data_IF_231700040684
#
_entry.id   IF_231700040684
#
_cell.length_a   1.000
_cell.length_b   1.000
_cell.length_c   1.000
_cell.angle_alpha   90.00
_cell.angle_beta   90.00
_cell.angle_gamma   90.00
#
_symmetry.space_group_name_H-M   'P 1'
#
loop_
_entity.id
_entity.type
_entity.pdbx_description
1 polymer ?
#
# COMPACT_ATOMS: atom_id res chain seq x y z
N UNK A 1 -4.72 -26.39 -27.80
CA UNK A 1 -4.62 -26.72 -28.96
C UNK A 1 -3.83 -25.43 -28.91
N UNK A 2 -2.16 -25.57 -29.50
CA UNK A 2 -1.91 -23.99 -30.33
C UNK A 2 -1.71 -23.94 -31.92
N UNK A 3 -2.39 -22.78 -32.74
CA UNK A 3 -2.49 -23.03 -33.66
C UNK A 3 -3.06 -20.91 -33.80
N UNK A 4 -2.47 -21.07 -35.09
CA UNK A 4 -3.36 -19.79 -35.55
C UNK A 4 -4.61 -19.69 -36.03
N UNK A 5 -5.69 -18.82 -36.45
CA UNK A 5 -7.22 -18.62 -36.73
C UNK A 5 -6.93 -19.72 -38.14
N UNK A 6 -5.82 -19.92 -39.16
CA UNK A 6 -6.16 -20.62 -40.13
C UNK A 6 -6.02 -22.10 -39.71
N UNK A 7 -5.40 -22.76 -38.26
CA UNK A 7 -5.36 -24.39 -37.94
C UNK A 7 -6.99 -25.05 -38.73
N UNK A 8 -6.52 -25.95 -38.93
CA UNK A 8 -7.67 -26.85 -39.94
C UNK A 8 -8.10 -27.51 -38.68
N UNK A 9 -8.23 -27.37 -37.32
CA UNK A 9 -8.35 -28.24 -36.31
C UNK A 9 -9.39 -27.11 -35.81
N UNK A 10 -9.47 -25.76 -36.16
CA UNK A 10 -10.75 -25.30 -35.56
C UNK A 10 -11.74 -25.25 -36.94
N UNK A 11 -11.50 -25.78 -37.81
CA UNK A 11 -12.85 -25.72 -38.87
C UNK A 11 -13.48 -27.34 -38.54
N UNK A 12 -12.58 -28.51 -37.96
CA UNK A 12 -13.22 -29.68 -37.61
C UNK A 12 -14.08 -29.31 -36.24
N UNK A 13 -13.86 -28.44 -35.73
CA UNK A 13 -14.21 -28.46 -34.00
C UNK A 13 -15.20 -27.18 -33.73
N UNK A 14 -15.41 -26.69 -34.40
CA UNK A 14 -16.62 -25.08 -34.87
C UNK A 14 -17.67 -25.24 -35.91
N UNK A 15 -18.59 -25.03 -35.52
CA UNK A 15 -19.33 -24.86 -37.16
C UNK A 15 -18.95 -23.66 -37.66
N UNK A 16 -19.12 -23.24 -38.80
CA UNK A 16 -18.64 -22.51 -39.97
C UNK A 16 -18.43 -20.90 -39.55
N UNK A 17 -20.33 -20.62 -39.10
CA UNK A 17 -20.19 -19.09 -38.72
C UNK A 17 -19.41 -19.15 -37.38
N UNK A 18 -19.29 -19.74 -36.42
CA UNK A 18 -18.11 -19.79 -35.42
C UNK A 18 -17.32 -19.42 -35.28
N UNK A 19 -16.76 -20.08 -35.94
CA UNK A 19 -15.05 -19.88 -36.71
C UNK A 19 -14.95 -18.56 -38.00
N UNK A 20 -15.82 -18.37 -38.52
CA UNK A 20 -15.84 -17.14 -39.37
C UNK A 20 -15.75 -16.09 -38.44
N UNK A 21 -16.51 -15.90 -37.07
CA UNK A 21 -16.48 -15.16 -36.38
C UNK A 21 -15.36 -15.00 -35.39
N UNK A 22 -14.43 -15.96 -35.34
CA UNK A 22 -13.22 -16.15 -34.66
C UNK A 22 -12.41 -15.71 -35.57
N UNK A 23 -12.25 -15.70 -36.60
CA UNK A 23 -10.99 -15.06 -37.86
C UNK A 23 -10.89 -13.47 -37.24
N UNK A 24 -12.62 -12.87 -37.43
CA UNK A 24 -12.87 -11.61 -38.06
C UNK A 24 -12.78 -11.13 -36.47
N UNK A 25 -12.59 -11.70 -35.93
CA UNK A 25 -12.51 -11.13 -34.46
C UNK A 25 -10.61 -10.84 -34.13
N UNK A 26 -10.09 -11.83 -34.42
CA UNK A 26 -8.67 -11.83 -34.54
C UNK A 26 -7.88 -11.27 -34.90
N UNK A 27 -8.25 -10.49 -36.77
CA UNK A 27 -8.06 -9.69 -37.77
C UNK A 27 -8.39 -8.57 -36.88
N UNK A 28 -9.67 -8.01 -36.10
CA UNK A 28 -9.85 -6.81 -35.69
C UNK A 28 -8.96 -6.68 -34.37
N UNK A 29 -8.43 -7.62 -33.50
CA UNK A 29 -7.53 -7.40 -32.71
C UNK A 29 -5.89 -7.47 -33.38
N UNK A 30 -5.71 -7.37 -33.94
CA UNK A 30 -4.43 -7.70 -35.06
C UNK A 30 -4.33 -6.51 -35.55
N UNK A 31 -5.54 -5.68 -36.11
CA UNK A 31 -5.71 -4.03 -36.86
C UNK A 31 -5.39 -3.17 -35.49
N UNK A 32 -6.26 -3.17 -34.72
CA UNK A 32 -6.38 -2.66 -33.37
C UNK A 32 -5.89 -2.38 -31.84
N UNK A 33 -4.63 -3.74 -31.83
CA UNK A 33 -4.15 -3.72 -30.86
C UNK A 33 -2.79 -3.58 -31.25
N UNK A 34 -2.29 -3.65 -29.73
CA UNK A 34 -0.62 -3.64 -29.76
C UNK A 34 0.10 -4.53 -29.99
N UNK A 35 0.90 -4.83 -30.81
CA UNK A 35 1.66 -6.01 -31.11
C UNK A 35 2.82 -6.35 -29.98
N UNK A 36 2.57 -7.44 -29.72
CA UNK A 36 3.50 -8.15 -28.76
C UNK A 36 4.77 -7.92 -28.55
N UNK A 37 5.42 -6.88 -27.59
CA UNK A 37 6.41 -6.63 -27.17
C UNK A 37 7.43 -6.62 -26.22
N UNK A 38 8.55 -8.07 -25.83
CA UNK A 38 8.88 -7.83 -24.69
C UNK A 38 9.66 -6.73 -23.55
N UNK A 39 10.07 -5.84 -24.57
CA UNK A 39 10.71 -4.80 -23.93
C UNK A 39 9.84 -3.76 -23.98
N UNK A 40 8.67 -3.70 -24.48
CA UNK A 40 7.95 -2.55 -24.13
C UNK A 40 7.25 -3.37 -22.65
N UNK A 41 6.69 -4.91 -22.60
CA UNK A 41 6.43 -5.19 -21.58
C UNK A 41 6.99 -4.80 -20.20
N UNK A 42 8.83 -5.39 -20.37
CA UNK A 42 9.42 -5.09 -19.70
C UNK A 42 9.28 -3.77 -18.85
N UNK A 43 9.48 -2.65 -19.34
CA UNK A 43 9.19 -1.43 -19.05
C UNK A 43 7.57 -1.26 -18.69
N UNK A 44 6.63 -1.94 -18.50
CA UNK A 44 5.46 -1.41 -17.99
C UNK A 44 4.31 -0.62 -19.03
N UNK A 45 5.27 -0.60 -20.58
CA UNK A 45 4.37 0.19 -21.20
C UNK A 45 3.25 -1.04 -22.05
N UNK A 46 3.07 -2.14 -21.74
CA UNK A 46 2.22 -3.35 -22.25
C UNK A 46 1.98 -3.94 -21.37
N UNK A 47 0.76 -4.34 -21.39
CA UNK A 47 0.14 -5.36 -20.49
C UNK A 47 -0.47 -6.74 -21.31
N UNK A 48 0.11 -7.79 -21.05
CA UNK A 48 -0.38 -9.20 -21.83
C UNK A 48 -2.13 -9.37 -20.76
N UNK A 49 -2.78 -9.78 -21.86
CA UNK A 49 -3.78 -10.34 -21.82
C UNK A 49 -4.18 -11.96 -22.00
N UNK A 50 -4.71 -12.94 -21.09
CA UNK A 50 -5.00 -13.93 -20.95
C UNK A 50 -6.79 -14.15 -20.49
N UNK A 51 -6.55 -15.37 -21.41
CA UNK A 51 -8.29 -15.78 -21.38
C UNK A 51 -8.09 -17.33 -20.80
N UNK A 52 -8.82 -17.36 -19.52
CA UNK A 52 -8.63 -18.49 -18.21
C UNK A 52 -9.95 -18.54 -17.79
N UNK A 53 -10.48 -20.07 -17.16
CA UNK A 53 -11.30 -19.89 -16.10
C UNK A 53 -10.79 -20.95 -15.32
N UNK A 54 -10.50 -20.22 -14.00
CA UNK A 54 -10.27 -21.05 -12.73
C UNK A 54 -11.26 -22.66 -12.13
N UNK A 55 -12.01 -22.77 -12.52
CA UNK A 55 -13.23 -23.50 -12.10
C UNK A 55 -12.92 -24.67 -12.89
N UNK A 56 -13.09 -24.31 -14.69
CA UNK A 56 -12.24 -25.59 -15.29
C UNK A 56 -10.88 -25.75 -15.71
N UNK A 57 -10.17 -25.26 -15.76
CA UNK A 57 -8.93 -24.88 -15.24
C UNK A 57 -8.33 -24.68 -17.22
N UNK A 58 -9.12 -24.47 -17.80
CA UNK A 58 -9.06 -23.81 -18.91
C UNK A 58 -8.53 -22.46 -19.24
N UNK A 59 -7.27 -22.65 -20.15
CA UNK A 59 -5.74 -21.42 -20.39
C UNK A 59 -5.21 -21.95 -19.02
N UNK A 60 -5.05 -21.58 -17.85
CA UNK A 60 -4.48 -21.89 -17.02
C UNK A 60 -2.55 -22.64 -17.27
N UNK A 61 -2.50 -23.73 -17.62
CA UNK A 61 -1.24 -24.10 -18.04
C UNK A 61 -0.86 -22.92 -19.04
N UNK A 62 -1.35 -22.69 -20.25
CA UNK A 62 -0.75 -21.50 -21.17
C UNK A 62 -0.41 -20.77 -20.38
N UNK A 63 -1.18 -20.10 -20.17
CA UNK A 63 -0.98 -18.48 -18.89
C UNK A 63 0.77 -18.57 -17.56
N UNK A 64 0.55 -19.91 -17.46
CA UNK A 64 1.68 -20.24 -16.29
C UNK A 64 3.26 -19.98 -17.09
N UNK A 65 2.80 -20.97 -18.24
CA UNK A 65 3.94 -21.39 -19.06
C UNK A 65 4.96 -19.65 -19.80
N UNK A 66 4.03 -18.95 -20.13
CA UNK A 66 4.22 -17.75 -20.63
C UNK A 66 4.13 -17.00 -19.65
N UNK A 67 3.71 -16.75 -18.34
CA UNK A 67 4.27 -15.68 -17.14
C UNK A 67 5.74 -16.43 -16.72
N UNK A 68 6.19 -17.77 -16.78
CA UNK A 68 7.39 -17.64 -16.63
C UNK A 68 8.08 -17.50 -17.43
N UNK A 69 7.87 -17.18 -18.55
CA UNK A 69 9.17 -16.63 -19.65
C UNK A 69 9.01 -15.15 -19.47
N UNK A 70 7.65 -14.50 -19.13
CA UNK A 70 7.72 -12.75 -19.27
C UNK A 70 7.96 -12.27 -18.27
N UNK A 71 7.63 -13.06 -16.49
CA UNK A 71 8.44 -12.83 -15.44
C UNK A 71 9.19 -11.92 -15.43
N UNK A 72 9.69 -11.02 -15.41
CA UNK A 72 11.16 -10.27 -14.59
C UNK A 72 11.86 -10.69 -13.69
N UNK A 73 12.90 -10.47 -13.73
CA UNK A 73 14.21 -10.69 -12.16
C UNK A 73 13.83 -9.43 -11.59
N UNK A 74 14.07 -9.55 -10.38
CA UNK A 74 14.57 -8.20 -9.68
C UNK A 74 15.04 -6.96 -10.21
N UNK A 75 14.20 -6.03 -10.33
CA UNK A 75 14.81 -4.92 -10.76
C UNK A 75 15.51 -4.23 -10.00
N UNK A 76 16.74 -3.21 -10.35
CA UNK A 76 17.18 -2.25 -9.68
C UNK A 76 16.08 -1.09 -8.98
N UNK A 77 16.74 -0.30 -7.61
CA UNK A 77 15.22 0.11 -7.15
C UNK A 77 16.14 1.77 -6.49
N UNK A 78 15.69 2.66 -7.06
CA UNK A 78 16.13 3.76 -6.82
C UNK A 78 15.38 4.17 -5.46
N UNK A 79 16.62 5.06 -4.41
CA UNK A 79 16.55 5.67 -3.08
C UNK A 79 17.12 6.50 -2.87
N UNK A 80 17.20 7.21 -1.75
CA UNK A 80 17.85 8.88 -1.94
C UNK A 80 18.98 8.84 -1.95
N UNK A 81 19.64 8.38 -2.00
CA UNK A 81 21.34 8.09 -1.63
C UNK A 81 21.72 7.54 -3.59
N UNK A 82 20.77 7.32 -4.20
CA UNK A 82 20.95 6.70 -5.55
C UNK A 82 20.23 5.11 -5.95
N UNK A 83 20.50 4.47 -6.33
CA UNK A 83 19.83 3.01 -6.85
C UNK A 83 20.79 1.73 -6.42
N UNK A 84 20.19 1.21 -5.81
CA UNK A 84 20.35 -0.09 -4.94
C UNK A 84 20.21 -1.51 -6.34
N UNK A 85 21.24 -1.67 -6.54
CA UNK A 85 21.19 -3.27 -7.38
C UNK A 85 21.38 -4.59 -6.83
N UNK A 86 20.19 -5.08 -7.30
CA UNK A 86 20.05 -6.47 -7.02
C UNK A 86 21.20 -7.14 -6.79
N UNK A 87 21.98 -7.24 -7.43
CA UNK A 87 23.23 -7.73 -7.18
C UNK A 87 24.22 -7.60 -6.30
N UNK A 88 23.82 -6.10 -5.48
CA UNK A 88 24.55 -5.74 -4.34
C UNK A 88 24.75 -6.47 -2.99
N UNK A 89 25.12 -6.66 -2.61
CA UNK A 89 26.02 -7.91 -1.52
C UNK A 89 25.38 -7.35 -0.29
N UNK A 90 25.19 -5.98 -0.02
CA UNK A 90 24.67 -5.38 1.12
C UNK A 90 23.34 -5.48 1.11
N UNK A 91 22.77 -6.01 2.22
CA UNK A 91 21.34 -6.24 2.41
C UNK A 91 20.79 -5.26 2.23
N UNK A 92 19.59 -5.39 1.33
CA UNK A 92 18.76 -3.75 2.09
C UNK A 92 17.18 -4.47 1.58
N UNK A 93 15.98 -4.16 2.80
CA UNK A 93 14.69 -4.68 2.34
C UNK A 93 13.91 -3.16 2.42
N UNK A 94 12.45 -3.18 2.21
CA UNK A 94 11.92 -2.31 2.24
C UNK A 94 9.93 -3.25 3.05
N UNK A 95 9.75 -1.99 4.17
CA UNK A 95 8.22 -3.07 4.34
C UNK A 95 7.54 -2.60 3.91
N UNK A 96 6.37 -3.39 3.21
CA UNK A 96 5.04 -2.91 2.22
C UNK A 96 3.87 -3.27 2.79
N UNK A 97 3.82 -4.55 4.06
CA UNK A 97 2.50 -4.58 4.36
C UNK A 97 3.06 -4.88 5.78
N UNK A 98 1.90 -4.63 6.80
CA UNK A 98 2.11 -5.00 8.13
C UNK A 98 0.33 -5.73 8.67
N UNK A 99 0.45 -6.85 9.15
CA UNK A 99 -0.66 -7.55 9.49
C UNK A 99 -0.33 -7.61 10.97
N UNK A 100 -1.45 -7.39 11.93
CA UNK A 100 -1.23 -7.93 13.15
C UNK A 100 -2.74 -8.59 13.27
N UNK A 101 -2.83 -9.85 14.43
CA UNK A 101 -3.10 -10.58 14.89
C UNK A 101 -3.75 -11.57 13.92
N UNK A 102 -3.03 -11.79 13.50
CA UNK A 102 -3.31 -13.18 11.96
C UNK A 102 -3.25 -14.48 12.95
N UNK A 103 -3.13 -14.67 13.82
CA UNK A 103 -3.71 -15.98 15.18
C UNK A 103 -4.46 -14.50 16.17
N UNK A 104 -6.16 -15.26 16.35
CA UNK A 104 -6.94 -14.67 17.52
C UNK A 104 -6.32 -15.00 18.56
N UNK A 105 -5.07 -16.01 18.84
CA UNK A 105 -4.65 -16.71 20.28
C UNK A 105 -3.25 -15.83 20.64
N UNK A 106 -2.77 -15.51 19.72
CA UNK A 106 -2.01 -14.83 19.75
C UNK A 106 -1.90 -13.33 18.78
N UNK A 107 -1.61 -12.01 20.09
CA UNK A 107 -1.57 -11.16 19.22
C UNK A 107 -0.30 -10.86 18.81
N UNK A 108 0.06 -11.36 17.81
CA UNK A 108 1.31 -11.13 16.73
C UNK A 108 1.01 -10.04 15.93
N UNK A 109 2.46 -9.74 15.27
CA UNK A 109 2.08 -8.17 14.55
C UNK A 109 3.37 -8.68 13.73
N UNK A 110 3.36 -8.90 12.69
CA UNK A 110 3.78 -9.63 11.57
C UNK A 110 4.15 -8.29 10.18
N UNK A 111 5.51 -8.04 10.10
CA UNK A 111 5.97 -7.18 9.23
C UNK A 111 6.59 -7.95 7.75
N UNK A 112 5.92 -7.61 6.91
CA UNK A 112 6.17 -8.37 5.08
C UNK A 112 7.08 -7.00 4.99
N UNK A 113 8.09 -7.91 4.43
CA UNK A 113 9.20 -6.80 3.91
C UNK A 113 9.74 -7.50 2.67
N UNK A 114 9.90 -6.78 1.35
CA UNK A 114 11.22 -7.12 0.57
C UNK A 114 12.06 -7.15 0.39
N UNK A 115 12.39 -8.05 -0.10
CA UNK A 115 14.17 -8.23 -0.15
C UNK A 115 14.89 -7.40 -1.39
N UNK A 116 15.77 -5.81 -1.60
CA UNK A 116 16.28 -5.75 -2.88
C UNK A 116 17.40 -5.72 -2.98
N UNK A 117 18.28 -5.97 -2.28
CA UNK A 117 19.83 -6.35 -2.31
C UNK A 117 20.29 -7.67 -1.43
N UNK A 118 21.25 -8.24 -1.30
CA UNK A 118 22.14 -8.78 -0.30
C UNK A 118 21.06 -9.96 -0.36
N UNK A 119 21.96 -11.01 0.71
CA UNK A 119 21.25 -12.18 1.00
C UNK A 119 20.71 -11.95 2.71
N UNK A 120 19.36 -12.31 3.28
CA UNK A 120 19.22 -12.01 4.09
C UNK A 120 19.38 -13.57 5.07
N UNK A 121 19.89 -13.62 5.86
CA UNK A 121 20.24 -14.29 7.03
C UNK A 121 19.42 -14.65 8.32
N UNK A 122 18.75 -15.57 8.84
CA UNK A 122 18.09 -15.63 9.83
C UNK A 122 18.69 -15.42 11.70
N UNK A 123 18.35 -14.23 11.85
CA UNK A 123 19.26 -13.33 13.45
C UNK A 123 19.88 -12.66 12.80
N UNK A 124 19.93 -12.20 11.54
CA UNK A 124 20.97 -11.12 11.11
C UNK A 124 20.66 -9.90 11.92
N UNK A 125 21.59 -9.21 12.27
CA UNK A 125 21.25 -7.53 12.77
C UNK A 125 21.67 -6.35 11.25
N UNK A 126 20.41 -5.79 11.02
CA UNK A 126 20.14 -4.75 10.01
C UNK A 126 19.77 -2.94 11.35
N UNK A 127 19.89 -1.95 10.67
CA UNK A 127 19.95 -1.06 10.94
C UNK A 127 17.98 -0.84 10.30
N UNK A 128 17.19 0.08 11.63
CA UNK A 128 16.34 0.76 11.07
C UNK A 128 16.30 2.10 10.53
N UNK A 129 16.24 2.45 9.21
CA UNK A 129 16.30 3.66 8.61
C UNK A 129 15.74 5.10 9.59
N UNK A 130 14.17 4.91 9.49
CA UNK A 130 13.41 5.53 10.63
C UNK A 130 14.26 5.96 11.66
N UNK A 131 14.05 5.12 12.47
CA UNK A 131 14.57 5.30 13.75
C UNK A 131 16.32 5.27 14.31
N UNK A 132 16.79 4.73 13.23
CA UNK A 132 18.14 4.75 13.51
C UNK A 132 18.67 3.65 14.73
N UNK A 133 17.69 2.91 14.70
CA UNK A 133 17.99 1.61 15.73
C UNK A 133 18.28 0.32 14.89
N UNK A 134 18.95 -0.62 15.66
CA UNK A 134 19.77 -1.92 15.48
C UNK A 134 18.23 -2.73 15.70
N UNK A 135 18.47 -3.72 15.27
CA UNK A 135 17.26 -4.67 14.65
C UNK A 135 17.35 -5.97 14.68
N UNK A 136 17.38 -6.89 15.09
CA UNK A 136 17.69 -8.31 15.11
C UNK A 136 16.68 -9.04 14.47
N UNK A 137 16.81 -9.58 12.98
CA UNK A 137 15.50 -10.45 12.18
C UNK A 137 15.33 -12.05 12.71
N UNK A 138 14.74 -11.98 13.91
CA UNK A 138 14.39 -12.91 14.17
C UNK A 138 13.03 -13.87 13.69
N UNK A 139 12.92 -15.21 13.72
CA UNK A 139 11.94 -16.39 13.16
C UNK A 139 11.57 -16.05 11.67
N UNK A 140 12.24 -15.22 10.67
CA UNK A 140 11.47 -14.98 9.44
C UNK A 140 11.02 -16.01 8.83
N UNK A 141 9.55 -15.96 8.38
CA UNK A 141 8.34 -16.66 7.81
C UNK A 141 7.97 -16.46 6.47
N UNK A 142 8.09 -17.78 5.52
CA UNK A 142 7.43 -17.32 4.53
C UNK A 142 6.18 -18.08 4.23
N UNK A 143 5.31 -17.56 3.74
CA UNK A 143 3.43 -17.96 4.31
C UNK A 143 3.32 -18.13 2.29
N UNK A 144 2.89 -19.77 2.52
CA UNK A 144 2.33 -20.13 1.14
C UNK A 144 0.62 -21.09 1.80
N UNK A 145 -0.32 -19.99 0.87
CA UNK A 145 -1.46 -20.11 1.76
C UNK A 145 -1.71 -19.86 3.16
N UNK A 146 -1.84 -20.78 4.08
CA UNK A 146 -1.87 -20.81 5.36
C UNK A 146 -0.95 -21.85 6.37
N UNK A 147 0.25 -21.91 5.23
CA UNK A 147 1.23 -22.77 6.41
C UNK A 147 2.36 -21.49 6.31
N UNK A 148 3.01 -21.68 7.40
CA UNK A 148 4.16 -20.70 7.91
C UNK A 148 5.31 -21.67 8.00
N UNK A 149 6.04 -21.17 7.12
CA UNK A 149 7.30 -22.27 7.23
C UNK A 149 8.64 -20.60 7.57
N UNK A 150 9.65 -21.91 8.82
CA UNK A 150 10.93 -20.48 8.49
C UNK A 150 11.82 -20.83 7.56
N UNK A 151 12.00 -19.56 7.33
CA UNK A 151 13.18 -18.94 6.00
C UNK A 151 14.50 -18.90 6.77
N UNK A 152 15.56 -19.78 6.47
CA UNK A 152 17.17 -20.03 7.40
C UNK A 152 17.65 -18.59 6.27
N UNK A 153 17.26 -18.46 4.56
CA UNK A 153 18.14 -17.44 3.84
C UNK A 153 16.65 -16.88 2.73
N UNK A 154 17.17 -15.90 2.43
CA UNK A 154 16.31 -15.27 1.09
C UNK A 154 16.81 -14.39 0.49
N UNK A 155 16.44 -13.85 -0.73
CA UNK A 155 17.29 -13.42 -1.78
C UNK A 155 16.61 -12.14 -2.23
N UNK A 156 17.00 -11.47 -3.18
CA UNK A 156 16.61 -10.03 -3.60
C UNK A 156 15.13 -10.48 -4.37
N UNK A 157 14.37 -10.00 -4.32
CA UNK A 157 12.93 -10.07 -4.72
C UNK A 157 12.13 -11.19 -3.75
N UNK A 158 12.53 -11.77 -3.10
CA UNK A 158 11.72 -12.59 -1.91
C UNK A 158 11.29 -11.76 -1.19
N UNK A 159 10.12 -12.34 -0.55
CA UNK A 159 9.27 -12.09 0.18
C UNK A 159 9.58 -12.49 1.70
N UNK A 160 9.44 -11.71 3.04
CA UNK A 160 9.77 -12.41 4.42
C UNK A 160 9.02 -11.84 5.31
N UNK A 161 8.29 -12.54 5.55
CA UNK A 161 7.67 -11.86 6.86
C UNK A 161 8.29 -12.09 8.44
N UNK A 162 8.32 -11.02 9.03
CA UNK A 162 9.18 -11.19 10.80
C UNK A 162 8.30 -10.53 11.57
N UNK A 163 8.60 -11.15 12.93
CA UNK A 163 7.91 -10.70 14.05
C UNK A 163 8.36 -9.18 14.39
N UNK A 164 7.17 -8.12 15.04
CA UNK A 164 7.79 -6.78 15.53
C UNK A 164 6.61 -6.49 16.17
N UNK A 165 7.35 -5.45 17.58
CA UNK A 165 7.07 -4.85 18.59
C UNK A 165 6.31 -3.70 18.32
N UNK A 166 5.70 -3.21 16.94
CA UNK A 166 5.60 -1.67 16.98
C UNK A 166 6.62 -0.95 16.42
N UNK A 167 7.77 -1.45 15.80
CA UNK A 167 9.15 -0.80 15.79
C UNK A 167 8.68 -0.15 14.14
N UNK A 168 8.45 -1.14 13.10
CA UNK A 168 8.63 -0.54 11.61
C UNK A 168 7.16 -0.12 11.26
N UNK A 169 6.94 0.50 10.50
CA UNK A 169 6.20 1.03 10.03
C UNK A 169 6.08 1.02 8.00
N UNK A 170 4.67 0.75 7.59
CA UNK A 170 4.49 0.73 6.30
C UNK A 170 5.67 1.43 5.74
N UNK A 171 6.38 1.43 4.58
CA UNK A 171 7.66 2.13 4.14
C UNK A 171 9.07 2.33 4.48
N UNK A 172 9.25 1.67 5.61
CA UNK A 172 10.29 1.87 6.64
C UNK A 172 11.52 0.53 6.00
N UNK A 173 12.08 1.36 5.68
CA UNK A 173 13.73 0.80 5.24
C UNK A 173 14.90 0.06 6.20
N UNK A 174 14.63 -0.87 5.87
CA UNK A 174 16.16 -1.92 6.68
C UNK A 174 17.32 -2.25 5.90
N UNK A 175 18.84 -2.14 6.42
CA UNK A 175 19.78 -2.49 5.70
C UNK A 175 20.63 -2.77 7.14
N UNK A 176 21.77 -4.00 6.22
CA UNK A 176 22.99 -4.46 7.01
C UNK A 176 24.23 -2.85 6.41
N UNK A 177 25.10 -2.85 6.98
CA UNK A 177 26.56 -2.28 6.73
C UNK A 177 26.37 -0.96 6.58
N UNK A 178 27.61 -0.20 6.16
CA UNK A 178 28.10 1.05 6.53
C UNK A 178 27.52 2.50 5.62
N UNK A 179 26.78 1.97 4.59
CA UNK A 179 26.13 2.14 3.33
C UNK A 179 24.43 2.88 3.83
N UNK A 180 24.67 3.82 3.98
CA UNK A 180 22.70 4.45 4.35
C UNK A 180 22.11 4.41 2.79
N UNK A 181 20.40 3.68 3.14
CA UNK A 181 19.94 3.48 2.47
C UNK A 181 18.71 3.82 2.35
N UNK A 182 18.04 4.77 2.03
CA UNK A 182 16.19 4.80 2.34
C UNK A 182 15.43 4.73 0.90
N UNK A 183 14.67 3.96 1.17
CA UNK A 183 13.82 4.10 -0.11
C UNK A 183 12.61 5.11 0.02
N UNK A 184 12.08 5.29 -1.10
CA UNK A 184 10.95 5.99 -1.43
C UNK A 184 9.80 5.76 -0.43
N UNK A 185 9.00 6.44 0.38
CA UNK A 185 7.58 5.91 0.94
C UNK A 185 6.91 5.24 -0.75
N UNK A 186 6.21 4.96 0.12
CA UNK A 186 4.51 4.21 -1.13
C UNK A 186 4.23 5.86 -1.13
N UNK A 187 3.35 5.83 -2.47
CA UNK A 187 2.18 6.58 -2.58
C UNK A 187 1.31 6.08 -1.48
N UNK A 188 1.00 7.46 -0.95
CA UNK A 188 -0.80 7.72 0.32
C UNK A 188 -1.36 7.94 -0.93
N UNK A 189 -2.79 7.58 -1.39
CA UNK A 189 -3.81 8.25 -1.63
C UNK A 189 -3.96 8.40 -0.53
N UNK A 190 -4.73 10.37 -0.49
CA UNK A 190 -5.48 10.92 0.24
C UNK A 190 -6.80 10.13 0.21
N UNK A 191 -7.53 10.59 1.63
CA UNK A 191 -8.84 9.81 1.86
C UNK A 191 -9.87 10.45 0.98
N UNK A 192 -11.05 10.41 0.53
CA UNK A 192 -12.27 11.20 0.36
C UNK A 192 -13.46 11.00 1.06
N UNK A 193 -13.61 9.73 2.29
CA UNK A 193 -14.49 10.04 3.22
C UNK A 193 -13.66 10.17 4.05
N UNK A 194 -14.59 10.99 5.23
CA UNK A 194 -14.54 11.30 6.50
C UNK A 194 -15.50 10.37 7.53
N UNK A 195 -15.13 10.47 8.67
CA UNK A 195 -16.21 9.84 9.82
C UNK A 195 -15.43 9.96 11.16
N UNK A 196 -16.36 10.30 12.13
CA UNK A 196 -16.00 10.66 13.26
C UNK A 196 -16.13 9.30 13.84
N UNK A 197 -15.48 8.70 14.50
CA UNK A 197 -15.57 7.68 15.44
C UNK A 197 -14.92 7.40 16.87
N UNK A 198 -15.76 6.61 17.70
CA UNK A 198 -15.72 6.45 19.59
C UNK A 198 -15.96 5.74 19.29
N UNK A 199 -15.58 4.69 20.73
CA UNK A 199 -16.11 3.60 21.47
C UNK A 199 -17.51 3.85 22.03
N UNK A 200 -18.28 3.07 22.04
CA UNK A 200 -19.25 2.89 22.39
C UNK A 200 -19.24 2.86 23.73
N UNK A 201 -18.77 2.19 24.63
CA UNK A 201 -18.30 1.72 25.74
C UNK A 201 -16.93 2.63 26.29
N UNK A 202 -16.89 3.50 27.00
CA UNK A 202 -16.01 4.37 27.52
C UNK A 202 -14.65 3.16 28.26
N UNK A 203 -15.38 2.08 28.81
CA UNK A 203 -14.16 1.66 29.52
C UNK A 203 -13.68 0.74 28.82
N UNK A 204 -13.71 0.66 27.26
CA UNK A 204 -12.66 -0.19 26.28
C UNK A 204 -12.03 0.74 25.64
N UNK A 205 -11.95 1.99 26.10
CA UNK A 205 -10.85 3.55 25.32
C UNK A 205 -9.73 2.34 25.33
N UNK A 206 -8.69 1.95 26.06
CA UNK A 206 -7.26 1.01 26.08
C UNK A 206 -7.71 0.07 24.82
N UNK A 207 -8.32 -0.51 24.48
CA UNK A 207 -8.80 -1.55 23.42
C UNK A 207 -9.05 -0.57 22.18
N UNK A 208 -9.64 0.57 22.70
CA UNK A 208 -10.47 1.39 21.35
C UNK A 208 -8.93 1.75 20.94
N UNK A 209 -7.91 2.92 21.45
CA UNK A 209 -6.86 3.13 21.33
C UNK A 209 -5.78 2.30 20.89
N UNK A 210 -5.43 0.89 21.16
CA UNK A 210 -4.71 -0.03 20.51
C UNK A 210 -5.24 -0.18 19.03
N UNK A 211 -6.66 -0.81 19.36
CA UNK A 211 -6.72 -1.29 17.49
C UNK A 211 -6.73 -0.26 16.76
N UNK A 212 -7.08 1.19 16.82
CA UNK A 212 -7.23 2.36 15.96
C UNK A 212 -5.67 2.26 15.73
N UNK A 213 -4.90 2.58 16.08
CA UNK A 213 -3.09 2.34 16.19
C UNK A 213 -2.64 1.46 15.05
N UNK A 214 -2.66 0.00 15.58
CA UNK A 214 -2.48 -0.93 14.86
C UNK A 214 -3.18 -1.01 13.27
N UNK A 215 -4.79 -0.71 13.54
CA UNK A 215 -5.36 -0.96 11.74
C UNK A 215 -4.73 0.30 10.96
N UNK A 216 -4.28 1.65 11.75
CA UNK A 216 -3.85 2.76 11.07
C UNK A 216 -2.04 2.13 10.35
N UNK A 217 -1.26 1.57 11.16
CA UNK A 217 -0.03 1.16 11.06
C UNK A 217 -0.20 -0.12 9.80
N UNK A 218 -1.66 -0.77 9.66
CA UNK A 218 -1.47 -1.41 8.74
C UNK A 218 -1.81 -0.84 7.10
N UNK A 219 -2.55 0.68 7.53
CA UNK A 219 -2.77 1.18 6.51
C UNK A 219 -4.70 0.84 5.77
N UNK A 220 -4.77 0.58 6.46
CA UNK A 220 -6.48 0.14 6.61
C UNK A 220 -7.34 1.39 6.26
N UNK A 221 -6.95 2.10 7.44
CA UNK A 221 -7.09 3.43 7.30
C UNK A 221 -6.77 4.55 7.83
N UNK A 222 -6.88 6.34 7.49
CA UNK A 222 -5.78 6.69 7.85
C UNK A 222 -6.50 7.67 9.37
N UNK A 223 -5.84 7.85 10.51
CA UNK A 223 -6.32 8.25 11.17
C UNK A 223 -5.67 9.75 11.80
N UNK A 224 -6.52 10.62 12.38
CA UNK A 224 -6.30 11.67 12.84
C UNK A 224 -6.88 12.63 14.11
N UNK A 225 -5.75 12.75 14.63
CA UNK A 225 -6.64 13.79 15.86
C UNK A 225 -7.03 15.09 15.90
N UNK A 226 -8.52 15.05 16.46
CA UNK A 226 -8.74 16.33 16.31
C UNK A 226 -8.39 17.06 17.58
N UNK A 227 -8.24 18.13 17.34
CA UNK A 227 -7.39 19.04 17.95
C UNK A 227 -9.23 19.70 19.16
N UNK A 228 -10.23 19.76 18.52
CA UNK A 228 -11.22 20.05 19.69
C UNK A 228 -11.62 18.79 20.60
N UNK A 229 -11.30 17.51 20.53
CA UNK A 229 -11.85 16.63 21.35
C UNK A 229 -10.99 15.36 21.67
N UNK A 230 -10.31 15.48 22.75
CA UNK A 230 -9.41 14.10 23.04
C UNK A 230 -10.33 12.54 22.80
N UNK A 231 -11.84 12.65 22.99
CA UNK A 231 -12.68 11.34 22.99
C UNK A 231 -12.90 10.87 21.97
N UNK A 232 -12.79 11.36 20.47
CA UNK A 232 -13.04 11.02 19.04
C UNK A 232 -11.55 11.51 18.42
N UNK A 233 -11.69 10.26 17.40
CA UNK A 233 -10.89 10.18 16.21
C UNK A 233 -11.69 10.81 14.96
N UNK A 234 -10.95 11.21 14.29
CA UNK A 234 -11.38 11.38 12.83
C UNK A 234 -10.51 10.59 11.53
N UNK A 235 -11.44 9.49 11.38
CA UNK A 235 -10.90 8.53 10.24
C UNK A 235 -11.36 9.04 8.84
N UNK A 236 -10.10 8.68 8.22
CA UNK A 236 -10.22 8.95 6.94
C UNK A 236 -10.24 7.58 5.82
N UNK A 237 -10.64 7.07 4.82
CA UNK A 237 -10.92 6.12 3.72
C UNK A 237 -10.97 6.87 2.64
N UNK A 238 -10.13 5.63 1.17
CA UNK A 238 -10.53 6.12 0.51
C UNK A 238 -11.75 5.57 -0.14
N UNK A 239 -12.33 4.72 0.40
CA UNK A 239 -13.52 3.90 0.33
C UNK A 239 -14.54 3.46 0.95
N UNK A 240 -15.79 3.24 1.20
CA UNK A 240 -16.85 3.30 1.98
C UNK A 240 -16.43 1.42 2.99
N UNK A 241 -15.76 0.29 1.96
CA UNK A 241 -15.61 -0.24 2.47
C UNK A 241 -14.46 -0.58 3.44
N UNK A 242 -13.20 0.16 3.44
CA UNK A 242 -12.51 0.59 4.56
C UNK A 242 -13.30 0.45 6.16
N UNK A 243 -14.47 1.48 6.28
CA UNK A 243 -14.98 1.30 7.14
C UNK A 243 -15.81 0.14 8.07
N UNK A 244 -16.34 -0.43 6.96
CA UNK A 244 -16.83 -1.69 7.78
C UNK A 244 -15.85 -2.32 8.04
N UNK A 245 -14.56 -2.64 6.97
CA UNK A 245 -13.37 -3.47 8.22
C UNK A 245 -12.86 -3.18 8.90
N UNK A 246 -12.86 -1.87 9.33
CA UNK A 246 -12.53 -0.89 10.38
C UNK A 246 -13.52 -1.80 11.84
N UNK A 247 -14.50 -1.33 11.55
CA UNK A 247 -15.96 -1.87 12.42
C UNK A 247 -15.78 -3.11 12.47
N UNK A 248 -15.78 -3.81 11.78
CA UNK A 248 -15.65 -5.79 11.84
C UNK A 248 -14.62 -5.85 12.84
N UNK A 249 -13.58 -5.40 12.25
CA UNK A 249 -12.15 -5.91 13.08
C UNK A 249 -12.05 -5.29 14.30
N UNK A 250 -12.27 -3.70 14.63
CA UNK A 250 -12.63 -3.12 16.39
C UNK A 250 -13.39 -3.93 17.10
N UNK A 251 -14.43 -4.44 16.00
CA UNK A 251 -15.72 -5.41 16.96
C UNK A 251 -14.98 -6.61 17.42
N UNK A 252 -14.47 -7.67 16.68
CA UNK A 252 -14.18 -8.74 17.02
C UNK A 252 -12.71 -8.93 17.48
N UNK A 253 -11.68 -8.02 16.64
CA UNK A 253 -10.27 -8.48 17.44
C UNK A 253 -10.07 -7.97 18.72
N UNK A 254 -10.65 -6.38 18.91
CA UNK A 254 -10.25 -5.66 20.02
C UNK A 254 -12.12 -5.83 20.99
N UNK A 255 -13.03 -6.26 20.66
CA UNK A 255 -14.11 -6.64 21.23
C UNK A 255 -14.51 -4.76 21.06
N UNK A 256 -14.64 -4.26 20.91
CA UNK A 256 -15.34 -2.91 20.97
C UNK A 256 -15.99 -2.55 19.58
N UNK A 257 -17.07 -2.20 20.09
CA UNK A 257 -18.58 -1.74 19.29
C UNK A 257 -18.56 -0.01 19.29
N UNK A 258 -18.32 0.63 17.94
CA UNK A 258 -18.08 1.64 17.84
C UNK A 258 -19.36 2.44 17.41
N UNK A 259 -18.98 3.90 17.76
CA UNK A 259 -20.20 4.59 17.09
C UNK A 259 -19.34 5.62 16.27
N UNK A 260 -19.97 5.65 14.76
CA UNK A 260 -19.38 5.81 13.39
C UNK A 260 -20.55 7.64 13.40
N UNK A 261 -19.69 8.46 12.94
CA UNK A 261 -20.67 9.50 12.56
C UNK A 261 -19.93 10.13 11.34
N UNK A 262 -20.64 10.30 9.74
CA UNK A 262 -20.33 10.62 8.73
C UNK A 262 -19.84 12.48 9.10
N UNK A 263 -18.18 12.64 8.12
CA UNK A 263 -18.33 13.70 8.31
C UNK A 263 -18.58 14.26 6.89
N UNK A 264 -19.06 15.86 6.33
CA UNK A 264 -19.35 16.00 5.17
C UNK A 264 -18.09 17.07 5.00
N UNK A 265 -17.25 16.15 4.44
CA UNK A 265 -15.58 16.46 4.01
C UNK A 265 -15.53 15.58 2.96
N UNK A 266 -14.80 15.91 1.68
CA UNK A 266 -14.31 15.24 0.58
C UNK A 266 -12.95 15.42 0.33
N UNK A 267 -12.12 16.25 0.93
CA UNK A 267 -11.05 16.44 0.65
C UNK A 267 -9.51 16.99 2.17
N UNK A 268 -9.06 16.17 1.95
CA UNK A 268 -8.03 16.36 2.52
C UNK A 268 -6.43 17.15 2.38
N UNK A 269 -6.25 18.28 2.63
CA UNK A 269 -4.63 18.85 2.37
C UNK A 269 -3.65 19.09 3.42
N UNK A 270 -2.99 18.60 3.34
CA UNK A 270 -1.63 18.34 3.92
C UNK A 270 -1.19 20.29 4.14
N UNK A 271 -0.70 20.73 5.34
CA UNK A 271 -0.43 22.35 5.21
C UNK A 271 1.36 22.52 5.54
N UNK A 272 1.71 22.82 4.88
CA UNK A 272 3.38 23.33 4.82
C UNK A 272 3.22 24.60 5.26
N UNK A 273 3.71 25.13 6.58
CA UNK A 273 2.95 26.32 7.20
C UNK A 273 4.46 27.00 7.21
N UNK A 274 5.12 26.84 6.41
CA UNK A 274 6.64 27.74 5.99
C UNK A 274 6.78 28.51 6.55
N UNK A 275 7.12 28.52 8.18
CA UNK A 275 7.12 29.25 9.28
C UNK A 275 6.04 30.15 9.79
N UNK A 276 5.22 30.11 9.31
CA UNK A 276 3.99 30.29 9.91
C UNK A 276 3.28 29.76 11.26
N UNK A 277 2.33 30.05 11.82
CA UNK A 277 1.85 29.60 12.77
C UNK A 277 0.40 28.97 12.20
N UNK A 278 -0.16 27.97 12.03
CA UNK A 278 -1.53 27.40 11.25
C UNK A 278 -2.81 28.24 12.18
N UNK A 279 -2.35 28.60 12.77
CA UNK A 279 -4.10 29.25 13.52
C UNK A 279 -4.06 30.91 12.70
N UNK A 280 -3.22 31.53 11.70
CA UNK A 280 -2.86 32.33 11.08
C UNK A 280 -3.78 31.84 9.65
N UNK A 281 -4.47 30.42 9.06
CA UNK A 281 -5.15 30.31 8.53
C UNK A 281 -6.96 31.21 8.14
N UNK A 282 -6.48 31.69 6.88
CA UNK A 282 -7.78 32.38 6.99
C UNK A 282 -9.42 31.90 6.36
N UNK A 283 -10.09 32.04 6.65
CA UNK A 283 -11.28 32.08 5.78
C UNK A 283 -11.40 30.51 5.68
N UNK A 284 -11.34 29.63 6.77
CA UNK A 284 -11.16 28.20 7.28
C UNK A 284 -12.41 27.48 7.76
N UNK A 285 -13.48 28.29 8.21
CA UNK A 285 -15.10 28.08 8.71
C UNK A 285 -15.48 27.02 8.40
N UNK A 286 -15.79 26.48 7.39
CA UNK A 286 -16.34 25.69 6.58
C UNK A 286 -15.16 24.62 6.74
N UNK A 287 -14.05 24.48 6.71
CA UNK A 287 -13.06 23.45 6.88
C UNK A 287 -12.71 22.80 8.41
N UNK A 288 -12.13 21.89 8.54
CA UNK A 288 -11.96 21.38 9.77
C UNK A 288 -10.10 21.01 9.60
N UNK A 289 -9.30 21.33 11.02
CA UNK A 289 -8.25 21.41 10.92
C UNK A 289 -7.82 20.12 12.14
N UNK A 290 -7.06 19.26 11.75
CA UNK A 290 -6.71 17.88 12.24
C UNK A 290 -5.03 17.26 12.34
N UNK A 291 -4.71 17.11 12.98
CA UNK A 291 -3.31 16.43 12.70
C UNK A 291 -3.14 14.62 12.54
N UNK A 292 -2.36 14.63 11.34
CA UNK A 292 -2.15 13.14 11.50
C UNK A 292 -1.22 12.52 12.57
N UNK A 293 -1.07 11.12 12.10
CA UNK A 293 -0.17 10.47 12.80
C UNK A 293 1.12 10.86 13.43
N UNK A 294 1.72 11.54 12.24
CA UNK A 294 3.25 12.17 12.46
C UNK A 294 3.12 13.65 12.78
N UNK A 295 1.80 14.03 13.50
CA UNK A 295 1.30 15.42 14.03
C UNK A 295 1.48 16.68 12.88
N UNK A 296 1.18 16.12 11.80
CA UNK A 296 1.64 17.29 10.52
C UNK A 296 -0.45 17.59 10.24
N UNK A 297 0.06 18.84 10.46
CA UNK A 297 -1.38 19.71 10.48
C UNK A 297 -1.80 19.47 8.75
N UNK A 298 -3.56 18.96 9.16
CA UNK A 298 -4.34 18.33 7.73
C UNK A 298 -5.56 19.54 7.66
N UNK A 299 -6.04 19.82 6.89
CA UNK A 299 -7.30 20.31 6.33
C UNK A 299 -8.30 19.12 5.69
N UNK A 300 -8.95 19.46 6.61
CA UNK A 300 -10.54 18.91 5.97
C UNK A 300 -11.29 19.85 5.44
N UNK A 301 -11.73 19.63 4.32
CA UNK A 301 -12.58 20.48 2.93
C UNK A 301 -13.63 19.77 2.83
N UNK A 302 -14.94 20.30 2.77
CA UNK A 302 -15.76 19.64 2.36
C UNK A 302 -15.90 19.31 0.54
N UNK A 303 -15.54 19.94 -0.37
CA UNK A 303 -15.10 20.03 -1.93
C UNK A 303 -13.68 20.59 -2.12
N UNK A 304 -14.04 20.54 -3.62
CA UNK A 304 -12.34 21.52 -4.20
C UNK A 304 -12.74 22.56 -4.86
N UNK A 305 -13.98 23.69 -4.57
CA UNK A 305 -14.25 24.76 -4.96
C UNK A 305 -13.62 25.43 -4.20
N UNK A 306 -14.26 25.05 -2.27
CA UNK A 306 -13.85 25.29 -1.30
C UNK A 306 -12.06 25.53 -1.19
N UNK A 307 -11.96 24.48 -1.58
CA UNK A 307 -10.24 24.17 -1.16
C UNK A 307 -9.57 25.57 -2.37
N UNK A 308 -9.82 25.68 -3.46
CA UNK A 308 -9.11 26.71 -4.59
C UNK A 308 -9.33 27.78 -3.62
N UNK A 309 -10.87 28.38 -3.17
CA UNK A 309 -11.04 29.75 -2.61
C UNK A 309 -10.19 29.74 -1.03
N UNK A 310 -9.69 28.77 -0.51
CA UNK A 310 -9.21 28.91 0.91
C UNK A 310 -7.05 29.14 0.48
N UNK A 311 -6.81 28.08 -0.67
CA UNK A 311 -5.41 28.51 -0.86
C UNK A 311 -5.24 29.90 -1.35
N UNK A 312 -6.12 30.62 -2.43
CA UNK A 312 -5.89 31.73 -2.91
C UNK A 312 -5.72 32.90 -1.75
N UNK A 313 -6.53 32.89 -0.42
CA UNK A 313 -6.41 33.37 0.26
C UNK A 313 -5.24 32.94 1.28
N UNK A 314 -4.76 31.93 1.46
CA UNK A 314 -3.63 31.87 2.41
C UNK A 314 -1.73 31.64 1.43
N UNK A 315 -1.67 32.74 0.82
CA UNK A 315 -0.40 31.73 -0.39
C UNK A 315 0.57 31.81 0.74
N UNK A 316 1.02 32.07 1.63
CA UNK A 316 1.87 32.26 2.49
C UNK A 316 2.20 30.63 2.85
N UNK A 317 0.90 29.99 2.54
CA UNK A 317 0.82 28.51 3.24
C UNK A 317 1.16 27.34 1.62
N UNK A 318 1.84 26.48 1.76
CA UNK A 318 1.79 25.05 0.74
C UNK A 318 0.25 24.51 1.16
N UNK A 319 -0.79 24.18 -0.06
CA UNK A 319 -1.51 22.91 0.47
C UNK A 319 -0.81 21.85 -0.57
N UNK A 320 -0.33 20.46 0.78
CA UNK A 320 -0.14 19.64 -0.43
C UNK A 320 -1.76 18.36 -0.65
N UNK A 321 -1.49 17.49 -1.40
CA UNK A 321 -2.58 16.59 -1.81
C UNK A 321 -2.24 15.12 -1.05
N UNK A 322 -0.94 14.85 -0.67
CA UNK A 322 -0.35 13.91 0.33
C UNK A 322 0.94 14.53 0.46
N UNK A 323 1.07 13.59 2.10
CA UNK A 323 1.83 13.53 3.28
C UNK A 323 3.17 14.04 2.44
N UNK A 324 3.83 12.73 1.51
CA UNK A 324 4.96 13.14 0.94
C UNK A 324 5.54 14.26 -0.33
N UNK A 325 4.21 15.10 0.12
CA UNK A 325 4.54 16.35 -0.88
C UNK A 325 5.15 17.37 -0.42
N UNK A 326 4.55 17.17 1.38
CA UNK A 326 5.65 18.35 2.24
C UNK A 326 7.30 18.48 2.30
N UNK A 327 7.92 19.30 1.85
CA UNK A 327 9.07 19.14 1.84
C UNK A 327 9.74 18.78 3.32
N UNK A 328 10.74 17.55 3.48
CA UNK A 328 11.11 17.50 4.81
C UNK A 328 12.05 18.82 5.01
N UNK A 329 11.78 19.60 6.20
CA UNK A 329 12.65 19.88 6.24
C UNK A 329 13.99 19.60 6.65
N UNK A 330 14.77 20.33 5.95
CA UNK A 330 16.77 19.69 6.39
C UNK A 330 17.19 20.40 7.62
N UNK A 331 16.93 19.25 8.50
CA UNK A 331 17.95 19.13 10.06
C UNK A 331 19.09 18.99 9.44
#
# INVERSE_FOLDING_TARGET
TKGSADDPIFKELLDEDVHQGLIDDIELLDEAGDEFDMEKLKRGELTPMFFGSAMTNFGVKPFLEEFLRMAPKPQPRKCLEGVVEPTSDQFTSFVFKIQANMNPQHHDRIVFMRICSGKFEKGMTVTHRQSGKTLRLMQPQQFLATERTIVEDAYPGDIIGVFDNGTMGVGDTLYSGKKKVTFKDFPTFPPELFARIRAKDSMKRKQFLKGMTQLAQEGAVQIYENLGSMESYIVGAVGQLQFEVLEYRLKHEYGVDLEMNRLPYTVARWIQTNGHDYKELKNIDSAMIVKDHKQRVVLLIANEWQTNWIVERNPEFTFCTTPDQLKIAEE
#
